data_IF_576691483839
#
_entry.id   IF_576691483839
#
_cell.length_a   1.000
_cell.length_b   1.000
_cell.length_c   1.000
_cell.angle_alpha   90.00
_cell.angle_beta   90.00
_cell.angle_gamma   90.00
#
_symmetry.space_group_name_H-M   'P 1'
#
loop_
_entity.id
_entity.type
_entity.pdbx_description
1 polymer ?
#
# COMPACT_ATOMS: atom_id res chain seq x y z
N UNK A 1 8.22 -30.93 -4.92
CA UNK A 1 9.16 -31.40 -3.74
C UNK A 1 9.40 -30.41 -3.21
N UNK A 2 10.12 -30.39 -1.90
CA UNK A 2 10.18 -29.56 -0.55
C UNK A 2 11.01 -28.35 -1.37
N UNK A 3 12.23 -28.56 -2.34
CA UNK A 3 13.14 -27.64 -3.38
C UNK A 3 12.18 -26.42 -4.22
N UNK A 4 11.39 -26.83 -4.56
CA UNK A 4 10.44 -26.58 -5.46
C UNK A 4 9.74 -25.20 -4.66
N UNK A 5 9.04 -25.80 -3.83
CA UNK A 5 8.13 -24.46 -2.95
C UNK A 5 9.55 -23.44 -2.23
N UNK A 6 10.73 -24.10 -1.64
CA UNK A 6 11.51 -23.06 -1.30
C UNK A 6 12.01 -22.59 -2.65
N UNK A 7 12.23 -22.79 -3.98
CA UNK A 7 12.89 -21.47 -4.84
C UNK A 7 11.51 -21.26 -5.13
N UNK A 8 10.26 -20.91 -5.18
CA UNK A 8 8.93 -20.67 -5.42
C UNK A 8 9.12 -19.52 -4.44
N UNK A 9 9.01 -19.79 -3.16
CA UNK A 9 9.40 -18.43 -2.29
C UNK A 9 10.07 -17.72 -2.16
N UNK A 10 11.50 -17.86 -2.42
CA UNK A 10 12.62 -17.12 -2.75
C UNK A 10 12.41 -15.99 -3.95
N UNK A 11 11.51 -16.76 -5.23
CA UNK A 11 11.55 -16.00 -6.18
C UNK A 11 10.16 -14.76 -5.89
N UNK A 12 9.50 -15.46 -5.11
CA UNK A 12 8.28 -14.42 -4.74
C UNK A 12 8.74 -13.37 -3.82
N UNK A 13 9.66 -13.51 -2.91
CA UNK A 13 10.26 -12.50 -2.14
C UNK A 13 11.41 -11.65 -3.08
N UNK A 14 11.66 -11.88 -3.66
CA UNK A 14 12.47 -10.96 -4.35
C UNK A 14 11.79 -10.28 -5.11
N UNK A 15 11.04 -10.72 -6.23
CA UNK A 15 9.49 -9.90 -6.58
C UNK A 15 9.36 -8.80 -6.10
N UNK A 16 8.51 -9.39 -4.83
CA UNK A 16 8.37 -8.51 -3.80
C UNK A 16 9.02 -7.24 -3.24
N UNK A 17 10.72 -7.57 -3.37
CA UNK A 17 11.61 -6.33 -3.23
C UNK A 17 11.96 -5.83 -4.13
N UNK A 18 12.01 -6.34 -5.60
CA UNK A 18 11.61 -5.28 -6.35
C UNK A 18 10.70 -3.99 -6.97
N UNK A 19 9.45 -4.91 -6.38
CA UNK A 19 8.57 -3.50 -6.00
C UNK A 19 8.54 -2.61 -5.17
N UNK A 20 8.73 -3.38 -3.74
CA UNK A 20 9.03 -2.36 -2.71
C UNK A 20 10.50 -1.16 -2.95
N UNK A 21 11.07 -1.05 -3.76
CA UNK A 21 12.60 -0.57 -4.13
C UNK A 21 11.88 0.56 -4.67
N UNK A 22 11.15 0.20 -5.32
CA UNK A 22 10.81 1.87 -6.62
C UNK A 22 9.76 2.51 -5.87
N UNK A 23 11.14 4.03 -5.62
CA UNK A 23 10.51 4.92 -5.14
C UNK A 23 8.92 5.72 -5.51
N UNK A 24 8.02 6.40 -4.72
CA UNK A 24 6.94 7.02 -5.57
C UNK A 24 7.33 8.07 -6.50
N UNK A 25 7.04 8.48 -7.72
CA UNK A 25 7.39 9.44 -8.46
C UNK A 25 7.11 10.34 -8.32
N UNK A 26 7.77 11.78 -7.86
CA UNK A 26 6.74 12.65 -7.36
C UNK A 26 6.99 13.96 -8.26
N UNK A 27 8.41 13.97 -9.91
CA UNK A 27 8.08 14.82 -10.46
C UNK A 27 7.18 14.69 -11.42
N UNK A 28 6.16 15.45 -11.32
CA UNK A 28 5.40 15.76 -12.18
C UNK A 28 5.75 16.26 -13.71
N UNK A 29 6.91 17.18 -13.94
CA UNK A 29 7.16 17.18 -15.21
C UNK A 29 7.49 16.10 -16.37
N UNK A 30 8.16 14.84 -15.36
CA UNK A 30 8.33 13.85 -16.25
C UNK A 30 6.56 13.02 -16.96
N UNK A 31 5.26 13.57 -15.98
CA UNK A 31 4.48 12.81 -16.63
C UNK A 31 3.68 13.30 -17.97
N UNK A 32 3.74 12.77 -18.75
CA UNK A 32 2.59 13.09 -19.80
C UNK A 32 1.07 13.04 -19.78
N UNK A 33 0.54 14.00 -19.37
CA UNK A 33 -0.80 14.50 -19.11
C UNK A 33 -1.61 13.80 -20.25
N UNK A 34 -2.92 12.40 -19.96
CA UNK A 34 -3.35 11.64 -20.98
C UNK A 34 -4.25 12.67 -21.61
N UNK A 35 -4.67 14.07 -20.90
CA UNK A 35 -6.00 14.88 -21.63
C UNK A 35 -5.18 16.33 -21.87
N UNK A 36 -5.55 16.50 -22.98
CA UNK A 36 -5.17 18.09 -23.51
C UNK A 36 -6.83 18.86 -22.27
N UNK A 37 -6.65 19.27 -21.18
CA UNK A 37 -7.19 20.04 -20.73
C UNK A 37 -7.10 21.59 -21.15
N UNK A 38 -8.34 21.83 -21.66
CA UNK A 38 -8.62 23.30 -22.51
C UNK A 38 -8.43 24.45 -20.97
N UNK A 39 -7.71 25.13 -21.28
CA UNK A 39 -7.77 25.86 -20.44
C UNK A 39 -8.66 26.96 -19.98
N UNK A 40 -9.47 26.52 -18.82
CA UNK A 40 -10.10 27.32 -18.00
C UNK A 40 -9.15 28.65 -17.53
N UNK A 41 -10.23 29.55 -17.24
CA UNK A 41 -9.77 30.77 -16.84
C UNK A 41 -9.15 30.49 -15.61
N UNK A 42 -9.18 29.45 -14.84
CA UNK A 42 -8.71 29.40 -13.37
C UNK A 42 -7.42 27.98 -13.34
N UNK A 43 -6.39 28.98 -13.30
CA UNK A 43 -4.61 28.41 -13.64
C UNK A 43 -4.46 27.44 -12.45
N UNK A 44 -5.06 27.53 -11.09
CA UNK A 44 -5.02 26.84 -9.93
C UNK A 44 -5.58 25.95 -9.94
N UNK A 45 -7.38 25.62 -10.24
CA UNK A 45 -7.90 24.41 -10.18
C UNK A 45 -7.43 23.09 -11.53
N UNK A 46 -6.70 24.01 -12.53
CA UNK A 46 -6.53 22.95 -13.45
C UNK A 46 -5.24 22.43 -12.89
N UNK A 47 -4.39 22.80 -12.15
CA UNK A 47 -2.51 22.88 -11.74
C UNK A 47 -3.27 21.39 -10.45
N UNK A 48 -4.07 21.92 -9.37
CA UNK A 48 -4.69 20.94 -8.73
C UNK A 48 -5.04 19.74 -9.22
N UNK A 49 -5.86 19.59 -10.38
CA UNK A 49 -6.41 18.23 -10.85
C UNK A 49 -5.77 18.05 -11.63
N UNK A 50 -4.53 18.52 -12.39
CA UNK A 50 -3.36 17.73 -12.82
C UNK A 50 -2.58 16.57 -12.15
N UNK A 51 -2.55 17.23 -10.49
CA UNK A 51 -1.77 17.08 -9.73
C UNK A 51 -2.43 15.42 -9.26
N UNK A 52 -3.89 15.87 -8.76
CA UNK A 52 -4.89 14.57 -8.37
C UNK A 52 -4.56 13.39 -9.49
N UNK A 53 -4.88 13.63 -10.76
CA UNK A 53 -4.85 12.69 -11.83
C UNK A 53 -3.33 12.48 -11.83
N UNK A 54 -2.17 12.77 -11.69
CA UNK A 54 -0.73 12.01 -11.55
C UNK A 54 -1.03 11.16 -10.63
N UNK A 55 -1.17 11.55 -9.15
CA UNK A 55 -1.02 10.80 -7.98
C UNK A 55 -1.95 9.56 -8.10
N UNK A 56 -3.00 9.52 -9.11
CA UNK A 56 -3.99 8.66 -8.93
C UNK A 56 -3.34 7.60 -9.79
N UNK A 57 -2.71 7.94 -11.29
CA UNK A 57 -2.05 6.54 -11.36
C UNK A 57 -0.99 6.01 -10.73
N UNK A 58 -0.31 6.88 -10.22
CA UNK A 58 0.84 5.84 -8.86
C UNK A 58 0.14 5.81 -8.06
N UNK A 59 -1.24 5.95 -7.53
CA UNK A 59 -1.92 4.98 -6.15
C UNK A 59 -2.20 3.72 -7.33
N UNK A 60 -2.73 3.63 -8.42
CA UNK A 60 -3.22 2.09 -8.64
C UNK A 60 -1.47 1.92 -8.90
N UNK A 61 -0.91 2.48 -9.27
CA UNK A 61 0.75 1.51 -9.49
C UNK A 61 1.06 0.48 -8.45
N UNK A 62 1.13 1.51 -7.24
CA UNK A 62 1.52 0.88 -5.85
C UNK A 62 -0.13 0.24 -4.96
N UNK A 63 -1.38 0.16 -5.38
CA UNK A 63 -2.08 -0.42 -4.71
C UNK A 63 -1.84 -1.87 -5.69
N UNK A 64 -1.56 -2.24 -6.98
CA UNK A 64 -1.75 -3.19 -7.70
C UNK A 64 0.08 -4.12 -6.83
N UNK A 65 0.71 -3.61 -6.52
CA UNK A 65 1.86 -3.94 -5.60
C UNK A 65 1.84 -4.05 -4.32
N UNK A 66 0.55 -3.60 -3.63
CA UNK A 66 0.04 -3.85 -2.44
C UNK A 66 -0.60 -5.20 -2.60
N UNK A 67 -1.27 -5.25 -3.46
CA UNK A 67 -2.17 -6.59 -3.57
C UNK A 67 -1.22 -7.96 -3.80
N UNK A 68 -0.03 -7.72 -4.57
CA UNK A 68 0.89 -8.70 -4.53
C UNK A 68 1.40 -8.98 -3.68
N UNK A 69 1.92 -8.20 -2.30
CA UNK A 69 1.85 -8.53 -1.54
C UNK A 69 1.12 -9.54 -0.04
N UNK A 70 0.02 -8.75 -0.68
CA UNK A 70 -1.38 -9.77 0.29
C UNK A 70 -1.77 -10.57 -0.42
N UNK A 71 -1.43 -11.02 -1.47
CA UNK A 71 -2.22 -12.37 -1.89
C UNK A 71 0.04 -13.38 -1.41
N UNK A 72 0.98 -12.75 -1.29
CA UNK A 72 1.83 -13.43 -0.63
C UNK A 72 1.47 -13.61 0.59
N UNK A 73 1.11 -12.63 1.40
CA UNK A 73 0.80 -12.59 2.70
C UNK A 73 -0.15 -14.14 3.16
N UNK A 74 -1.21 -14.27 2.71
CA UNK A 74 -1.97 -15.00 2.55
C UNK A 74 -1.70 -16.41 2.23
N UNK A 75 -1.27 -16.46 0.96
CA UNK A 75 -0.24 -17.62 0.37
C UNK A 75 0.71 -18.54 1.79
N UNK A 76 1.13 -17.48 2.57
CA UNK A 76 2.37 -17.91 3.46
C UNK A 76 1.35 -18.45 4.69
N UNK A 77 0.49 -17.39 5.12
CA UNK A 77 -0.40 -18.23 6.17
C UNK A 77 -1.02 -19.33 5.65
N UNK A 78 -1.92 -19.84 4.64
CA UNK A 78 -2.21 -20.79 4.33
C UNK A 78 -1.39 -21.72 4.15
N UNK A 79 -0.37 -21.35 3.96
CA UNK A 79 0.83 -22.71 3.86
C UNK A 79 1.60 -23.06 5.59
N UNK A 80 0.46 -22.37 6.55
CA UNK A 80 1.13 -22.57 7.88
C UNK A 80 2.58 -22.02 7.87
N UNK A 81 3.50 -21.60 7.29
CA UNK A 81 5.05 -20.90 7.67
C UNK A 81 5.18 -20.30 8.68
N UNK A 82 6.36 -20.41 9.24
CA UNK A 82 7.00 -19.88 10.79
C UNK A 82 6.66 -18.20 10.71
N UNK A 83 6.75 -17.91 11.73
CA UNK A 83 6.88 -16.55 12.13
C UNK A 83 7.81 -15.97 11.51
N UNK A 84 9.01 -16.16 11.23
CA UNK A 84 10.02 -15.47 10.54
C UNK A 84 9.41 -15.11 9.24
N UNK A 85 9.06 -15.91 8.31
CA UNK A 85 8.39 -16.64 7.15
C UNK A 85 7.43 -14.97 6.99
N UNK A 86 6.19 -15.38 7.71
CA UNK A 86 5.33 -14.65 7.63
C UNK A 86 5.69 -12.89 8.31
N UNK A 87 6.30 -12.70 9.14
CA UNK A 87 6.90 -11.39 9.58
C UNK A 87 7.37 -10.49 8.42
N UNK A 88 7.86 -11.53 7.79
CA UNK A 88 8.71 -10.62 6.45
C UNK A 88 7.63 -10.41 5.12
N UNK A 89 6.89 -11.13 4.80
CA UNK A 89 5.57 -10.96 4.26
C UNK A 89 5.13 -9.60 4.66
N UNK A 90 4.46 -9.65 6.07
CA UNK A 90 4.27 -8.01 6.55
C UNK A 90 4.41 -7.58 6.63
N UNK A 91 5.69 -7.09 6.55
CA UNK A 91 6.52 -5.41 6.13
C UNK A 91 7.01 -5.08 5.00
N UNK A 92 6.31 -6.54 3.44
CA UNK A 92 5.88 -5.76 2.81
C UNK A 92 4.72 -5.37 2.58
N UNK A 93 3.67 -5.96 3.18
CA UNK A 93 2.51 -5.18 2.88
C UNK A 93 2.39 -3.94 3.50
N UNK A 94 3.08 -3.96 4.48
CA UNK A 94 3.12 -2.77 5.16
C UNK A 94 3.96 -1.72 4.59
N UNK A 95 4.81 -1.73 3.68
CA UNK A 95 6.02 -0.93 3.15
C UNK A 95 5.44 -0.86 1.80
N UNK A 96 4.56 -1.47 0.83
CA UNK A 96 3.74 -1.53 0.32
C UNK A 96 2.29 -0.33 0.28
N UNK A 97 1.67 0.04 1.11
CA UNK A 97 0.41 0.79 1.96
C UNK A 97 1.12 1.75 2.15
N UNK A 98 2.10 1.74 2.70
CA UNK A 98 3.13 3.59 3.18
C UNK A 98 3.57 3.82 2.01
N UNK A 99 3.35 3.66 0.66
CA UNK A 99 3.89 4.39 -0.47
C UNK A 99 2.01 5.14 -0.91
N UNK A 100 1.18 4.50 -0.52
CA UNK A 100 -0.35 5.28 -0.80
C UNK A 100 -0.32 6.08 0.72
N UNK A 101 0.09 5.94 1.70
CA UNK A 101 0.33 6.92 2.76
C UNK A 101 1.18 8.14 2.17
N UNK A 102 1.96 8.03 2.36
CA UNK A 102 3.33 8.93 1.37
C UNK A 102 2.52 9.55 0.02
N UNK A 103 2.16 9.31 -0.90
CA UNK A 103 1.28 9.87 -1.79
C UNK A 103 0.18 11.23 -0.84
N UNK A 104 -0.74 10.20 -0.17
CA UNK A 104 -1.65 11.38 0.16
C UNK A 104 -1.08 12.54 1.42
N UNK A 105 0.01 12.54 2.14
CA UNK A 105 0.55 13.35 2.72
C UNK A 105 1.20 14.28 1.91
N UNK A 106 1.87 13.72 0.60
CA UNK A 106 2.20 14.95 0.02
C UNK A 106 0.86 15.57 -1.34
N UNK A 107 0.03 15.04 -1.38
CA UNK A 107 -1.30 15.86 -1.55
C UNK A 107 -1.99 16.91 -0.79
N UNK A 108 -1.86 16.40 0.59
CA UNK A 108 -2.14 16.94 1.78
C UNK A 108 -1.28 18.75 1.81
N UNK A 109 -0.32 18.21 1.51
CA UNK A 109 0.67 19.65 1.65
C UNK A 109 0.62 20.37 0.53
N UNK A 110 0.27 20.31 -1.04
CA UNK A 110 0.26 20.92 -2.22
C UNK A 110 -1.03 21.39 -2.20
N UNK A 111 -2.19 20.73 -2.05
CA UNK A 111 -3.71 20.87 -2.36
C UNK A 111 -3.75 22.07 -1.65
N UNK A 112 -4.93 22.76 -2.26
CA UNK A 112 -5.39 24.44 -1.59
C UNK A 112 -7.10 24.15 -1.33
N UNK A 113 -7.39 23.20 -1.90
CA UNK A 113 -9.25 23.19 -1.84
C UNK A 113 -9.03 21.88 -0.48
N UNK A 114 -9.84 23.04 0.68
CA UNK A 114 -9.53 22.58 2.25
C UNK A 114 -10.53 21.40 2.15
N UNK A 115 -12.41 20.63 1.50
CA UNK A 115 -12.71 20.00 1.38
C UNK A 115 -11.74 18.43 0.73
N UNK A 116 -11.37 18.28 -0.45
CA UNK A 116 -10.23 17.39 -0.82
C UNK A 116 -8.97 17.18 0.00
N UNK A 117 -8.36 18.36 0.55
CA UNK A 117 -7.31 18.06 1.60
C UNK A 117 -7.75 17.59 2.90
N UNK A 118 -8.71 17.26 3.20
CA UNK A 118 -9.20 16.85 4.69
C UNK A 118 -9.96 15.38 4.34
N UNK A 119 -10.11 15.50 3.05
CA UNK A 119 -10.56 14.04 2.96
C UNK A 119 -9.70 12.78 2.50
N UNK A 120 -8.46 13.31 2.27
CA UNK A 120 -7.22 12.74 1.72
C UNK A 120 -6.69 12.80 3.16
N UNK A 121 -6.15 13.55 3.93
CA UNK A 121 -5.65 13.67 5.18
C UNK A 121 -6.50 12.02 5.88
N UNK A 122 -7.64 12.63 6.25
CA UNK A 122 -8.56 11.74 6.74
C UNK A 122 -8.38 10.00 6.75
N UNK A 123 -8.32 9.66 5.14
CA UNK A 123 -7.91 8.63 4.52
C UNK A 123 -6.50 8.20 4.67
N UNK A 124 -5.57 8.80 4.52
CA UNK A 124 -4.05 8.58 5.22
C UNK A 124 -4.24 8.55 6.26
N UNK A 125 -4.62 8.77 7.45
CA UNK A 125 -3.88 9.08 8.99
C UNK A 125 -4.93 7.04 8.83
N UNK A 126 -6.35 7.11 8.18
CA UNK A 126 -6.84 5.77 8.50
C UNK A 126 -6.32 4.74 7.89
N UNK A 127 -5.42 4.57 7.07
CA UNK A 127 -4.61 3.73 6.60
C UNK A 127 -3.42 3.36 7.53
N UNK A 128 -2.82 4.85 7.99
CA UNK A 128 -1.27 4.77 8.83
C UNK A 128 -1.87 4.31 10.42
N UNK A 129 -3.22 4.23 10.33
CA UNK A 129 -3.42 3.43 11.94
C UNK A 129 -3.40 2.52 11.76
N UNK A 130 -4.35 1.52 10.52
CA UNK A 130 -4.43 0.07 10.33
C UNK A 130 -2.90 -0.36 10.14
N UNK A 131 -1.89 0.37 9.41
CA UNK A 131 -0.42 0.02 9.46
C UNK A 131 -0.02 -0.59 10.79
N UNK A 132 -0.14 0.32 12.07
CA UNK A 132 0.38 0.23 13.11
C UNK A 132 -0.33 -0.94 13.72
N UNK A 133 -1.92 -1.29 13.54
CA UNK A 133 -2.46 -2.03 13.91
C UNK A 133 -2.19 -3.65 13.57
N UNK A 134 -1.81 -3.62 12.21
CA UNK A 134 -1.18 -4.60 11.56
C UNK A 134 0.35 -5.26 11.86
N UNK A 135 1.05 -3.93 12.27
CA UNK A 135 2.85 -4.28 13.35
C UNK A 135 2.08 -5.19 14.73
N UNK A 136 1.34 -4.36 15.20
CA UNK A 136 1.31 -5.26 16.66
C UNK A 136 0.35 -6.50 16.12
N UNK A 137 -0.64 -6.64 15.65
CA UNK A 137 -1.20 -8.11 15.29
C UNK A 137 -0.18 -8.78 14.81
N UNK A 138 0.77 -8.72 13.43
CA UNK A 138 1.77 -9.50 13.24
C UNK A 138 2.58 -9.87 14.73
N UNK A 139 3.27 -8.91 15.75
CA UNK A 139 4.15 -9.73 16.56
C UNK A 139 3.27 -9.95 17.60
N UNK A 140 1.95 -10.08 17.81
CA UNK A 140 1.28 -10.95 18.75
C UNK A 140 1.32 -12.22 18.18
N UNK A 141 0.83 -12.44 16.98
CA UNK A 141 1.06 -13.71 16.21
C UNK A 141 2.25 -14.30 15.92
N UNK A 142 3.23 -13.79 16.10
CA UNK A 142 4.33 -14.23 15.90
C UNK A 142 4.98 -14.49 17.14
N UNK A 143 4.60 -14.11 18.39
CA UNK A 143 4.83 -14.83 19.67
C UNK A 143 4.13 -15.37 20.16
N UNK A 144 3.35 -15.76 19.59
CA UNK A 144 1.27 -16.44 20.39
C UNK A 144 1.73 -18.33 19.33
N UNK A 145 2.30 -17.74 18.21
CA UNK A 145 2.56 -18.98 16.96
C UNK A 145 2.43 -20.27 17.60
N UNK A 146 1.79 -21.78 17.28
CA UNK A 146 0.96 -20.92 16.33
C UNK A 146 -0.65 -21.30 16.62
N UNK A 147 -0.59 -20.16 17.28
CA UNK A 147 -2.45 -19.72 17.77
C UNK A 147 -2.97 -19.59 16.50
N UNK A 148 -4.05 -20.31 16.46
CA UNK A 148 -5.45 -19.43 15.03
C UNK A 148 -5.68 -18.42 14.95
N UNK A 149 -6.08 -18.19 16.45
CA UNK A 149 -7.09 -16.78 16.98
C UNK A 149 -6.15 -15.97 16.80
N UNK A 150 -4.75 -15.82 17.05
CA UNK A 150 -3.52 -14.70 16.56
C UNK A 150 -3.09 -14.21 15.65
N UNK A 151 -3.33 -15.24 14.56
CA UNK A 151 -3.51 -15.44 12.95
C UNK A 151 -4.15 -14.99 12.36
N UNK A 152 -5.74 -15.30 12.69
CA UNK A 152 -6.65 -14.91 12.40
C UNK A 152 -6.71 -13.21 12.21
N UNK A 153 -6.69 -12.64 13.41
CA UNK A 153 -6.54 -11.26 14.05
C UNK A 153 -5.43 -10.48 12.93
N UNK A 154 -4.54 -10.85 12.42
CA UNK A 154 -3.73 -10.44 11.97
C UNK A 154 -4.59 -10.50 10.35
N UNK A 155 -4.63 -11.71 9.81
CA UNK A 155 -5.44 -12.00 8.99
C UNK A 155 -6.57 -10.42 8.74
N UNK A 156 -7.65 -10.40 9.39
CA UNK A 156 -8.32 -9.14 9.10
C UNK A 156 -8.04 -7.95 8.91
N UNK A 157 -6.79 -7.70 9.72
CA UNK A 157 -6.01 -6.57 9.81
C UNK A 157 -6.00 -5.82 8.38
N UNK A 158 -5.40 -7.46 8.03
CA UNK A 158 -4.69 -6.68 6.19
C UNK A 158 -5.48 -6.57 5.58
N UNK A 159 -6.71 -7.77 5.35
CA UNK A 159 -8.02 -8.11 4.66
C UNK A 159 -8.47 -6.44 4.97
N UNK A 160 -8.72 -5.93 6.28
CA UNK A 160 -9.23 -4.29 6.09
C UNK A 160 -8.37 -3.31 5.49
N UNK A 161 -7.45 -3.40 5.67
CA UNK A 161 -6.29 -2.90 4.88
C UNK A 161 -6.59 -2.38 3.38
N UNK A 162 -6.25 -3.74 2.86
CA UNK A 162 -7.12 -3.47 1.63
C UNK A 162 -8.07 -3.03 0.69
N UNK A 163 -9.03 -3.35 1.54
CA UNK A 163 -10.62 -2.60 1.76
C UNK A 163 -10.10 -0.66 1.92
N UNK A 164 -9.63 -0.27 2.60
CA UNK A 164 -9.55 0.81 3.18
C UNK A 164 -8.40 1.63 1.78
N UNK A 165 -7.44 0.76 1.89
CA UNK A 165 -6.85 1.36 -0.01
C UNK A 165 -7.52 1.38 -0.87
N UNK A 166 -8.19 0.61 -1.51
CA UNK A 166 -8.88 0.26 -2.16
C UNK A 166 -10.16 1.79 -2.16
N UNK A 167 -10.33 2.52 -1.49
CA UNK A 167 -11.28 3.51 -1.25
C UNK A 167 -10.42 4.65 -1.18
N UNK A 168 -9.12 4.42 -0.77
CA UNK A 168 -8.13 5.46 -1.26
C UNK A 168 -7.79 5.74 -2.04
N UNK A 169 -7.25 4.89 -3.31
CA UNK A 169 -6.70 5.24 -4.47
C UNK A 169 -7.89 6.06 -5.69
#
# INVERSE_FOLDING_TARGET
SKTQLEQHQLNQFQRLEQEITKPVENDISKWKSPQSLHPTKNLLATQERQLLLFYSEQCETHFNSLLNAIDAFFSCISAAQPPRIFVAHSKFVILSAHKLVFIGDTLTRQLTTQETRNSIMNSSNQLCDLLKSIVMSTKVAALNYPSTSTLQDMVDRVTDLSHYAQLFK
#
